data_IF_416139947009
#
_entry.id   IF_416139947009
#
_cell.length_a   1.000
_cell.length_b   1.000
_cell.length_c   1.000
_cell.angle_alpha   90.00
_cell.angle_beta   90.00
_cell.angle_gamma   90.00
#
_symmetry.space_group_name_H-M   'P 1'
#
loop_
_entity.id
_entity.type
_entity.pdbx_description
1 polymer ?
#
# COMPACT_ATOMS: atom_id res chain seq x y z
N UNK A 1 4.92 7.17 -2.17
CA UNK A 1 6.57 6.08 -2.28
C UNK A 1 6.56 5.33 -1.13
N UNK A 2 6.36 3.95 -1.63
CA UNK A 2 6.61 2.62 -0.97
C UNK A 2 8.03 2.46 -1.46
N UNK A 3 8.46 1.70 -0.51
CA UNK A 3 10.42 1.46 0.23
C UNK A 3 10.65 0.45 0.57
N UNK A 4 11.21 -0.99 0.63
CA UNK A 4 11.13 -2.00 0.91
C UNK A 4 12.27 -1.83 2.43
N UNK A 5 13.69 -0.56 2.09
CA UNK A 5 14.25 -0.89 3.25
C UNK A 5 14.89 0.95 3.36
N UNK A 6 14.20 2.30 2.29
CA UNK A 6 14.45 2.93 3.36
C UNK A 6 13.87 3.64 4.09
N UNK A 7 14.80 4.33 5.07
CA UNK A 7 13.91 4.79 6.39
C UNK A 7 14.71 6.44 6.33
N UNK A 8 15.53 6.82 5.66
CA UNK A 8 15.96 8.08 5.90
C UNK A 8 15.45 9.01 4.88
N UNK A 9 14.36 10.04 5.47
CA UNK A 9 13.89 11.07 5.13
C UNK A 9 14.77 12.17 3.86
N UNK A 10 15.76 12.04 4.40
CA UNK A 10 16.76 12.94 3.52
C UNK A 10 17.18 12.33 2.32
N UNK A 11 16.76 10.78 2.03
CA UNK A 11 17.12 10.00 0.70
C UNK A 11 15.57 9.94 0.28
N UNK A 12 15.11 9.78 0.89
CA UNK A 12 13.10 9.31 0.21
C UNK A 12 12.82 10.72 -0.40
N UNK A 13 12.80 11.87 0.96
CA UNK A 13 12.10 13.24 0.52
C UNK A 13 12.66 13.87 -0.85
N UNK A 14 13.89 14.15 -1.44
CA UNK A 14 14.08 14.21 -2.75
C UNK A 14 13.58 13.71 -3.67
N UNK A 15 13.68 12.50 -3.75
CA UNK A 15 13.09 11.47 -4.48
C UNK A 15 11.44 11.60 -4.87
N UNK A 16 10.68 12.09 -3.65
CA UNK A 16 9.45 12.13 -3.67
C UNK A 16 9.16 13.79 -4.60
N UNK A 17 9.69 14.93 -3.96
CA UNK A 17 9.59 15.76 -4.45
C UNK A 17 9.78 15.76 -6.04
N UNK A 18 11.18 15.49 -6.54
CA UNK A 18 11.24 14.99 -7.96
C UNK A 18 9.60 13.97 -8.04
N UNK A 19 9.30 13.35 -8.21
CA UNK A 19 7.99 12.33 -8.31
C UNK A 19 6.53 13.37 -8.61
N UNK A 20 6.75 14.46 -7.37
CA UNK A 20 5.53 15.00 -7.25
C UNK A 20 5.77 16.27 -8.46
N UNK A 21 7.07 17.09 -8.35
CA UNK A 21 7.35 17.71 -9.66
C UNK A 21 6.97 17.49 -11.41
N UNK A 22 7.12 16.50 -11.25
CA UNK A 22 6.40 15.22 -12.96
C UNK A 22 4.54 15.38 -12.83
N UNK A 23 4.17 15.58 -11.40
CA UNK A 23 2.57 16.06 -11.61
C UNK A 23 2.57 16.98 -11.66
N UNK A 24 2.68 17.86 -10.95
CA UNK A 24 2.87 19.66 -11.03
C UNK A 24 4.02 20.17 -10.87
N UNK A 25 4.21 20.53 -12.42
CA UNK A 25 5.74 21.33 -12.38
C UNK A 25 5.55 22.40 -11.64
N UNK A 26 4.73 23.08 -11.27
CA UNK A 26 4.54 24.42 -11.01
C UNK A 26 5.30 24.56 -9.43
N UNK A 27 5.22 23.05 -8.48
CA UNK A 27 6.02 22.88 -7.69
C UNK A 27 7.55 22.59 -7.56
N UNK A 28 8.32 22.77 -8.87
CA UNK A 28 9.10 23.01 -9.13
C UNK A 28 10.18 23.80 -8.07
N UNK A 29 9.88 25.63 -8.02
CA UNK A 29 10.47 26.17 -7.40
C UNK A 29 10.38 26.50 -5.71
N UNK A 30 9.97 25.36 -5.15
CA UNK A 30 9.26 25.13 -3.90
C UNK A 30 9.90 24.22 -3.26
N UNK A 31 10.13 24.99 -2.29
CA UNK A 31 11.24 23.90 -1.42
C UNK A 31 10.51 23.17 -0.24
N UNK A 32 10.91 21.86 -0.28
CA UNK A 32 10.37 20.70 1.10
C UNK A 32 10.69 21.43 2.29
N UNK A 33 9.36 21.31 3.04
CA UNK A 33 9.42 21.78 4.52
C UNK A 33 10.31 20.86 5.70
N UNK A 34 9.27 19.70 5.15
CA UNK A 34 9.45 18.54 6.16
C UNK A 34 9.04 17.35 5.26
N UNK A 35 10.24 16.42 5.99
CA UNK A 35 9.80 15.22 5.08
C UNK A 35 10.13 14.14 6.06
N UNK A 36 9.35 13.08 6.36
CA UNK A 36 9.29 11.75 7.14
C UNK A 36 9.13 10.39 6.59
N UNK A 37 9.41 9.07 7.08
CA UNK A 37 9.39 7.87 6.99
C UNK A 37 8.53 7.23 7.74
N UNK A 38 7.73 6.47 7.33
CA UNK A 38 6.61 5.49 8.55
C UNK A 38 6.81 3.90 7.90
N UNK A 39 6.89 3.10 8.86
CA UNK A 39 6.26 1.60 8.52
C UNK A 39 4.99 0.94 8.41
N UNK A 40 5.13 0.64 7.93
CA UNK A 40 3.64 0.36 7.37
C UNK A 40 3.78 -0.96 7.00
N UNK A 41 2.85 -2.05 8.16
CA UNK A 41 2.21 -3.48 8.18
C UNK A 41 1.76 -4.23 7.17
N UNK A 42 2.11 -4.57 6.48
CA UNK A 42 1.44 -5.50 5.45
C UNK A 42 1.35 -7.11 6.01
N UNK A 43 0.23 -7.72 5.92
CA UNK A 43 -0.26 -8.99 5.98
C UNK A 43 0.23 -9.64 4.44
N UNK A 44 0.04 -11.36 4.44
CA UNK A 44 0.91 -12.28 3.02
C UNK A 44 -0.82 -12.32 2.02
N UNK A 45 -1.83 -11.66 2.89
CA UNK A 45 -3.23 -11.90 1.81
C UNK A 45 -3.95 -10.22 1.92
N UNK A 46 -3.02 -10.11 2.40
CA UNK A 46 -3.21 -7.93 2.39
C UNK A 46 -4.65 -7.44 2.92
N UNK A 47 -5.17 -8.36 3.27
CA UNK A 47 -6.36 -8.30 4.11
C UNK A 47 -5.73 -7.66 6.12
N UNK A 48 -7.10 -7.12 6.54
CA UNK A 48 -6.89 -6.16 7.97
C UNK A 48 -7.46 -7.52 8.70
N UNK A 49 -6.68 -7.66 9.81
CA UNK A 49 -7.37 -8.44 11.03
C UNK A 49 -8.06 -7.77 12.33
N UNK A 50 -8.89 -8.40 12.99
CA UNK A 50 -9.49 -7.86 13.95
C UNK A 50 -9.63 -9.75 15.04
N UNK A 51 -9.53 -9.77 16.00
CA UNK A 51 -9.49 -11.00 16.64
C UNK A 51 -8.89 -10.50 18.10
N UNK A 52 -9.12 -11.98 19.14
CA UNK A 52 -8.45 -12.32 20.32
C UNK A 52 -7.38 -13.05 20.29
N UNK A 53 -6.45 -13.24 20.83
CA UNK A 53 -5.18 -14.27 20.63
C UNK A 53 -4.69 -13.89 22.64
N UNK A 54 -4.90 -14.95 23.28
CA UNK A 54 -4.29 -15.16 24.74
C UNK A 54 -5.25 -13.59 25.31
N UNK A 55 -6.48 -13.70 25.31
CA UNK A 55 -6.98 -12.41 25.75
C UNK A 55 -7.24 -11.06 25.63
N UNK A 56 -5.95 -11.02 24.30
CA UNK A 56 -5.43 -9.90 24.18
C UNK A 56 -6.47 -9.59 22.55
N UNK A 57 -6.80 -8.28 22.87
CA UNK A 57 -7.82 -8.12 21.46
C UNK A 57 -7.26 -6.92 20.69
N UNK A 58 -7.21 -6.93 19.60
CA UNK A 58 -6.21 -6.72 18.30
C UNK A 58 -6.96 -6.33 17.28
N UNK A 59 -7.05 -5.20 16.39
CA UNK A 59 -7.31 -4.54 14.85
C UNK A 59 -5.61 -4.50 14.71
N UNK A 60 -5.41 -4.94 13.41
CA UNK A 60 -4.21 -4.86 12.74
C UNK A 60 -4.02 -5.20 11.22
N UNK A 61 -2.80 -4.93 10.72
CA UNK A 61 -2.36 -5.61 9.14
C UNK A 61 -3.48 -4.35 8.14
N UNK A 62 -3.66 -3.43 8.33
CA UNK A 62 -3.96 -2.47 7.54
C UNK A 62 -3.31 -1.91 6.51
N UNK A 63 -2.37 -2.82 5.93
CA UNK A 63 -1.80 -2.65 4.88
C UNK A 63 -2.12 -1.35 4.20
N UNK A 64 -1.65 0.11 4.55
CA UNK A 64 -1.79 1.10 4.50
C UNK A 64 -3.13 1.55 4.20
N UNK A 65 -4.31 1.29 4.37
CA UNK A 65 -5.25 2.16 4.67
C UNK A 65 -5.85 2.61 5.92
N UNK A 66 -4.84 2.45 6.95
CA UNK A 66 -4.48 2.60 8.36
C UNK A 66 -5.57 4.05 8.67
N UNK A 67 -5.45 4.91 7.81
CA UNK A 67 -5.82 6.23 7.81
C UNK A 67 -7.21 5.96 8.41
N UNK A 68 -8.27 5.43 7.83
CA UNK A 68 -9.75 5.20 7.41
C UNK A 68 -10.31 4.02 8.67
N UNK A 69 -9.86 2.67 8.16
CA UNK A 69 -9.86 1.43 8.75
C UNK A 69 -9.25 1.12 10.08
N UNK A 70 -8.56 1.99 10.61
CA UNK A 70 -8.42 1.58 11.91
C UNK A 70 -9.19 2.79 12.96
N UNK A 71 -9.51 3.46 12.61
CA UNK A 71 -11.12 4.41 12.95
C UNK A 71 -12.05 3.16 13.50
N UNK A 72 -12.39 2.64 11.95
CA UNK A 72 -13.64 1.71 12.03
C UNK A 72 -13.58 0.52 12.72
N UNK A 73 -12.07 -0.30 13.14
CA UNK A 73 -11.97 -1.12 13.17
C UNK A 73 -11.84 -1.40 14.69
N UNK A 74 -10.78 -0.05 15.45
CA UNK A 74 -11.09 0.37 16.76
C UNK A 74 -12.67 0.16 17.46
N UNK A 75 -13.37 1.57 16.54
CA UNK A 75 -14.49 1.38 17.17
C UNK A 75 -15.49 -0.39 16.94
N UNK A 76 -15.47 -1.46 16.25
CA UNK A 76 -15.78 -2.85 16.10
C UNK A 76 -15.19 -3.55 17.29
N UNK A 77 -13.88 -3.18 17.33
CA UNK A 77 -13.12 -4.14 18.26
C UNK A 77 -13.76 -3.47 19.71
N UNK A 78 -13.87 -2.32 19.88
CA UNK A 78 -14.21 -1.70 21.34
C UNK A 78 -16.26 -2.36 21.61
N UNK A 79 -16.64 -2.57 20.92
CA UNK A 79 -18.11 -3.15 20.78
C UNK A 79 -17.84 -4.51 21.05
N UNK A 80 -17.04 -5.38 20.38
CA UNK A 80 -16.59 -6.79 19.94
C UNK A 80 -16.20 -7.33 21.82
N UNK A 81 -15.26 -6.15 22.86
CA UNK A 81 -15.16 -6.35 24.05
C UNK A 81 -16.15 -6.18 25.31
N UNK A 82 -17.23 -5.31 24.44
CA UNK A 82 -18.41 -4.97 25.28
C UNK A 82 -19.32 -6.29 24.82
N UNK A 83 -19.09 -7.18 24.09
CA UNK A 83 -20.44 -8.46 23.44
C UNK A 83 -21.62 -7.97 23.25
N UNK A 84 -21.05 -6.24 22.14
CA UNK A 84 -22.01 -5.50 21.58
C UNK A 84 -22.75 -6.56 20.02
N UNK A 85 -23.23 -7.01 19.21
CA UNK A 85 -23.69 -7.68 18.47
C UNK A 85 -23.49 -6.78 17.06
N UNK A 86 -23.42 -5.13 17.17
CA UNK A 86 -22.61 -4.59 16.44
C UNK A 86 -21.27 -4.57 15.89
N UNK A 87 -20.39 -5.00 16.89
CA UNK A 87 -19.23 -5.35 16.77
C UNK A 87 -18.17 -6.23 15.59
N UNK A 88 -19.67 -7.06 14.96
CA UNK A 88 -18.83 -8.02 13.81
C UNK A 88 -18.86 -7.42 12.89
N UNK A 89 -17.79 -7.95 11.86
CA UNK A 89 -17.57 -7.32 10.72
C UNK A 89 -17.47 -8.51 9.73
N UNK A 90 -17.01 -7.91 8.50
CA UNK A 90 -16.37 -9.14 7.72
C UNK A 90 -15.21 -9.59 7.97
N UNK A 91 -14.18 -9.26 8.72
CA UNK A 91 -12.77 -9.58 9.02
C UNK A 91 -12.64 -10.22 10.13
N UNK A 92 -13.57 -10.92 10.71
CA UNK A 92 -13.72 -11.16 12.06
C UNK A 92 -13.29 -13.15 12.00
N UNK A 93 -12.26 -13.62 12.71
CA UNK A 93 -11.93 -14.44 12.83
C UNK A 93 -10.83 -15.01 11.45
N UNK A 94 -10.81 -14.19 10.63
CA UNK A 94 -9.65 -14.50 9.23
C UNK A 94 -8.16 -15.13 10.14
N UNK A 95 -7.80 -16.19 9.74
CA UNK A 95 -6.62 -16.62 10.41
C UNK A 95 -5.55 -15.84 9.95
N UNK A 96 -4.37 -15.49 11.27
CA UNK A 96 -3.24 -14.72 10.05
C UNK A 96 -2.43 -15.64 9.41
N UNK A 97 -2.24 -15.19 8.15
CA UNK A 97 -1.07 -15.80 6.85
C UNK A 97 0.25 -15.97 7.29
N UNK A 98 0.31 -17.09 7.50
CA UNK A 98 1.70 -16.98 7.87
C UNK A 98 2.82 -17.82 6.71
N UNK A 99 3.99 -18.01 6.56
CA UNK A 99 4.63 -18.80 5.89
C UNK A 99 5.76 -19.50 6.47
N UNK A 100 6.35 -20.43 5.92
CA UNK A 100 7.59 -21.33 6.27
C UNK A 100 8.75 -20.34 5.88
N UNK A 101 9.25 -20.68 6.99
CA UNK A 101 10.58 -19.91 7.57
C UNK A 101 10.58 -18.21 7.81
N UNK A 102 8.62 -17.83 7.83
CA UNK A 102 8.97 -16.42 8.04
C UNK A 102 8.90 -16.10 9.17
N UNK A 103 9.86 -15.49 9.42
CA UNK A 103 10.60 -14.61 11.05
C UNK A 103 10.24 -14.06 11.67
N UNK A 104 9.48 -12.72 10.84
CA UNK A 104 8.95 -11.14 11.09
C UNK A 104 9.78 -10.48 10.29
N UNK A 105 10.91 -11.09 9.80
CA UNK A 105 11.20 -10.01 8.65
C UNK A 105 11.48 -10.41 7.05
N UNK A 106 10.86 -9.57 6.75
CA UNK A 106 10.48 -10.00 5.41
C UNK A 106 11.79 -9.84 4.32
N UNK A 107 13.01 -10.64 4.39
CA UNK A 107 13.96 -10.54 3.86
C UNK A 107 13.98 -11.18 2.15
N UNK A 108 12.98 -11.47 1.35
CA UNK A 108 12.34 -11.55 0.18
C UNK A 108 11.84 -9.96 -0.31
N UNK A 109 11.69 -9.17 0.90
CA UNK A 109 10.16 -8.32 0.39
C UNK A 109 11.55 -6.99 -0.44
N UNK A 110 13.00 -7.22 -0.88
CA UNK A 110 13.52 -5.93 -2.14
C UNK A 110 13.58 -6.96 -3.30
N UNK A 111 13.33 -7.90 -3.40
CA UNK A 111 13.50 -8.49 -4.65
C UNK A 111 11.93 -8.81 -4.97
N UNK A 112 11.01 -9.13 -4.62
CA UNK A 112 9.32 -9.00 -4.65
C UNK A 112 9.37 -7.40 -5.24
N UNK A 113 9.60 -6.39 -4.77
CA UNK A 113 9.25 -4.79 -4.92
C UNK A 113 10.00 -4.36 -6.07
N UNK A 114 10.92 -5.22 -6.65
CA UNK A 114 11.91 -4.80 -7.74
C UNK A 114 11.39 -5.73 -9.00
N UNK A 115 10.87 -6.99 -8.67
CA UNK A 115 10.00 -7.57 -9.57
C UNK A 115 8.51 -6.83 -10.24
N UNK A 116 8.19 -6.39 -8.88
CA UNK A 116 7.15 -5.63 -9.12
C UNK A 116 7.00 -4.63 -9.99
N UNK A 117 8.02 -3.56 -9.47
CA UNK A 117 8.27 -2.64 -10.54
C UNK A 117 8.40 -2.78 -12.33
N UNK A 118 9.36 -3.84 -12.22
CA UNK A 118 9.52 -4.22 -13.50
C UNK A 118 8.44 -4.38 -14.15
N UNK A 119 7.60 -5.41 -13.59
CA UNK A 119 6.08 -5.92 -14.07
C UNK A 119 5.24 -4.22 -14.49
N UNK A 120 5.34 -3.39 -13.16
CA UNK A 120 4.21 -2.44 -13.98
C UNK A 120 5.00 -1.71 -14.80
N UNK A 121 6.26 -1.50 -14.97
CA UNK A 121 7.14 -1.04 -15.97
C UNK A 121 6.32 -2.10 -17.70
N UNK A 122 6.46 -3.13 -17.55
CA UNK A 122 6.51 -3.56 -18.79
C UNK A 122 5.10 -3.00 -18.92
N UNK A 123 4.08 -3.18 -17.93
CA UNK A 123 2.97 -3.29 -18.51
C UNK A 123 2.36 -1.95 -18.97
N UNK A 124 3.03 -0.79 -18.12
CA UNK A 124 2.74 0.41 -18.67
C UNK A 124 3.15 0.67 -19.91
N UNK A 125 4.33 0.10 -19.98
CA UNK A 125 4.68 0.33 -21.60
C UNK A 125 3.87 -0.47 -23.02
N UNK A 126 3.98 -1.36 -22.34
CA UNK A 126 2.46 -2.15 -23.21
C UNK A 126 0.90 -1.61 -23.40
N UNK A 127 0.90 -0.94 -22.60
CA UNK A 127 -0.85 0.09 -22.42
C UNK A 127 -0.45 0.84 -23.54
N UNK A 128 0.46 1.76 -23.22
CA UNK A 128 1.01 3.10 -23.93
C UNK A 128 0.87 2.54 -25.56
N UNK A 129 1.36 1.80 -25.99
CA UNK A 129 1.52 0.95 -27.36
C UNK A 129 0.62 0.89 -27.92
N UNK A 130 -0.44 -0.56 -27.33
CA UNK A 130 -1.67 -0.96 -27.53
C UNK A 130 -2.73 0.74 -27.90
N UNK A 131 -2.59 2.07 -26.85
CA UNK A 131 -3.10 2.83 -27.11
C UNK A 131 -3.51 3.72 -28.36
N UNK A 132 -1.43 3.52 -28.61
CA UNK A 132 -0.90 4.16 -29.86
C UNK A 132 -1.12 4.11 -31.22
N UNK A 133 -1.49 2.49 -31.07
CA UNK A 133 -1.83 2.06 -32.04
C UNK A 133 -3.38 2.15 -32.40
N UNK A 134 -4.63 1.82 -31.52
CA UNK A 134 -5.91 1.68 -31.37
C UNK A 134 -6.11 3.42 -32.06
N UNK A 135 -5.15 4.56 -31.69
CA UNK A 135 -5.40 5.69 -32.35
C UNK A 135 -4.84 6.09 -33.58
N UNK A 136 -4.16 5.22 -34.21
CA UNK A 136 -3.64 5.08 -35.68
C UNK A 136 -4.24 4.82 -36.35
N UNK A 137 -5.46 3.65 -36.00
CA UNK A 137 -6.38 2.60 -36.76
C UNK A 137 -7.67 3.58 -36.86
N UNK A 138 -7.82 4.12 -35.86
CA UNK A 138 -9.26 5.24 -35.70
C UNK A 138 -8.56 6.50 -36.69
N UNK A 139 -7.51 7.03 -36.99
CA UNK A 139 -7.40 7.84 -37.92
C UNK A 139 -7.55 7.49 -39.16
N UNK A 140 -6.89 6.38 -39.81
CA UNK A 140 -6.95 5.78 -41.12
C UNK A 140 -8.35 5.05 -41.50
N UNK A 141 -9.47 5.30 -40.47
CA UNK A 141 -10.41 4.68 -41.05
C UNK A 141 -11.35 6.29 -41.22
N UNK A 142 -11.14 7.10 -40.82
CA UNK A 142 -12.17 8.17 -40.85
C UNK A 142 -11.05 9.12 -42.32
N UNK A 143 -10.56 8.74 -42.75
CA UNK A 143 -9.31 9.69 -43.97
C UNK A 143 -9.92 8.62 -45.43
#
# INVERSE_FOLDING_TARGET
>A
RVSANETNPAISGPKLKQDMCRIFPELQNFGLSHSWCGTVAYSFDELMHIGVNDGVHYAMGYCGSGVGMASYLGMRLGQQVLALPEGKTAVDNIPFPTRPLYTGNPWFLPAMVRWDRWREQWQIHHAFKYSANKNAEGFAENA
#
